data_IF_892917988745
#
_entry.id   IF_892917988745
#
_cell.length_a   1.000
_cell.length_b   1.000
_cell.length_c   1.000
_cell.angle_alpha   90.00
_cell.angle_beta   90.00
_cell.angle_gamma   90.00
#
_symmetry.space_group_name_H-M   'P 1'
#
loop_
_entity.id
_entity.type
_entity.pdbx_description
1 polymer ?
#
# COMPACT_ATOMS: atom_id res chain seq x y z
N UNK A 1 -4.89 32.26 10.87
CA UNK A 1 -4.31 32.16 9.27
C UNK A 1 -5.51 31.46 8.72
N UNK A 2 -5.62 32.21 7.64
CA UNK A 2 -7.16 31.78 6.46
C UNK A 2 -6.11 30.74 5.99
N UNK A 3 -6.71 29.75 5.72
CA UNK A 3 -6.60 28.70 5.02
C UNK A 3 -7.07 29.20 3.49
N UNK A 4 -6.11 28.99 2.43
CA UNK A 4 -5.79 29.34 1.09
C UNK A 4 -6.16 27.77 0.78
N UNK A 5 -7.13 26.90 0.72
CA UNK A 5 -7.22 25.84 0.06
C UNK A 5 -6.67 25.48 -1.70
N UNK A 6 -5.79 24.61 -1.83
CA UNK A 6 -6.01 24.86 -3.64
C UNK A 6 -7.14 24.27 -3.99
N UNK A 7 -7.85 24.54 -4.80
CA UNK A 7 -9.48 24.70 -5.31
C UNK A 7 -9.97 23.96 -6.39
N UNK A 8 -8.77 23.31 -7.24
CA UNK A 8 -9.24 22.17 -7.97
C UNK A 8 -7.61 21.61 -8.55
N UNK A 9 -7.79 20.48 -9.32
CA UNK A 9 -7.09 19.08 -9.24
C UNK A 9 -5.80 19.35 -10.06
N UNK A 10 -5.23 20.73 -11.06
CA UNK A 10 -4.67 21.14 -11.82
C UNK A 10 -3.93 21.57 -11.06
N UNK A 11 -4.20 22.94 -10.62
CA UNK A 11 -3.34 23.38 -9.56
C UNK A 11 -2.67 22.47 -8.26
N UNK A 12 -3.65 21.44 -7.85
CA UNK A 12 -3.24 20.44 -7.13
C UNK A 12 -2.26 19.32 -7.41
N UNK A 13 -2.29 19.24 -8.98
CA UNK A 13 -1.07 18.29 -9.15
C UNK A 13 0.45 19.05 -9.78
N UNK A 14 0.41 20.09 -10.11
CA UNK A 14 1.07 21.06 -10.24
C UNK A 14 1.86 21.17 -9.28
N UNK A 15 1.52 21.45 -7.72
CA UNK A 15 2.37 21.78 -6.70
C UNK A 15 2.82 20.80 -5.70
N UNK A 16 2.17 19.45 -6.46
CA UNK A 16 2.14 18.09 -6.15
C UNK A 16 4.04 17.68 -6.69
N UNK A 17 3.93 17.79 -8.22
CA UNK A 17 5.06 17.68 -8.89
C UNK A 17 6.17 18.74 -8.49
N UNK A 18 5.73 20.47 -8.04
CA UNK A 18 6.78 21.25 -7.38
C UNK A 18 7.35 20.31 -6.05
N UNK A 19 6.86 19.74 -5.53
CA UNK A 19 7.37 19.58 -4.06
C UNK A 19 7.99 17.84 -4.21
N UNK A 20 7.54 17.25 -5.11
CA UNK A 20 8.27 16.23 -5.43
C UNK A 20 9.42 16.11 -6.07
N UNK A 21 9.44 17.52 -6.74
CA UNK A 21 10.93 18.03 -7.24
C UNK A 21 12.43 18.29 -6.17
N UNK A 22 11.92 18.84 -5.21
CA UNK A 22 12.14 19.50 -4.13
C UNK A 22 13.75 17.97 -3.54
N UNK A 23 14.93 18.92 -3.29
CA UNK A 23 15.47 17.62 -2.95
C UNK A 23 15.65 17.06 -1.43
N UNK A 24 14.57 17.92 -0.54
CA UNK A 24 14.61 17.33 0.77
C UNK A 24 13.71 16.04 1.07
N UNK A 25 13.42 15.11 1.85
CA UNK A 25 13.02 14.28 1.73
C UNK A 25 11.43 14.67 2.53
N UNK A 26 11.69 15.63 2.81
CA UNK A 26 10.51 16.05 4.28
C UNK A 26 9.14 16.85 3.09
N UNK A 27 10.17 17.65 1.85
CA UNK A 27 9.00 17.96 0.83
C UNK A 27 8.32 16.57 0.02
N UNK A 28 8.70 15.41 0.04
CA UNK A 28 8.00 14.13 -0.39
C UNK A 28 7.20 14.06 0.73
N UNK A 29 7.17 14.18 2.06
CA UNK A 29 6.23 13.71 3.03
C UNK A 29 4.80 14.73 3.58
N UNK A 30 5.86 16.03 3.31
CA UNK A 30 4.78 16.98 2.92
C UNK A 30 3.60 17.17 1.80
N UNK A 31 4.50 16.41 0.81
CA UNK A 31 3.90 16.31 -0.41
C UNK A 31 2.51 15.23 -0.19
N UNK A 32 2.55 14.38 0.54
CA UNK A 32 1.82 13.04 0.88
C UNK A 32 0.52 13.41 1.44
N UNK A 33 0.74 14.49 2.58
CA UNK A 33 0.10 15.20 3.41
C UNK A 33 -0.95 15.86 3.00
N UNK A 34 -0.04 17.13 1.96
CA UNK A 34 -1.40 17.31 1.04
C UNK A 34 -2.30 16.81 0.26
N UNK A 35 -1.47 15.76 -0.80
CA UNK A 35 -2.48 15.53 -1.39
C UNK A 35 -3.81 14.17 -0.58
N UNK A 36 -3.40 13.80 1.08
CA UNK A 36 -4.28 13.57 1.63
C UNK A 36 -5.25 14.24 2.08
N UNK A 37 -4.69 16.15 2.09
CA UNK A 37 -5.97 16.92 2.93
C UNK A 37 -6.90 17.24 1.50
N UNK A 38 -6.48 16.77 0.13
CA UNK A 38 -7.32 17.17 -1.06
C UNK A 38 -7.99 16.06 -1.77
N UNK A 39 -8.50 15.05 -0.93
CA UNK A 39 -9.44 14.17 -1.84
C UNK A 39 -10.52 14.42 -2.32
N UNK A 40 -11.46 15.31 -1.76
CA UNK A 40 -12.69 16.15 -2.46
C UNK A 40 -11.85 16.51 -4.23
N UNK A 41 -11.01 16.75 -4.14
CA UNK A 41 -10.72 17.00 -5.73
C UNK A 41 -9.63 16.19 -6.51
N UNK A 42 -9.60 15.02 -5.94
CA UNK A 42 -9.20 13.79 -6.41
C UNK A 42 -9.98 13.36 -8.19
N UNK A 43 -9.36 13.32 -9.14
CA UNK A 43 -10.46 12.45 -10.46
C UNK A 43 -9.59 11.00 -10.60
N UNK A 44 -10.31 11.05 -12.13
CA UNK A 44 -9.56 9.35 -12.39
C UNK A 44 -8.44 9.72 -12.67
N UNK A 45 -8.06 10.68 -12.92
CA UNK A 45 -6.41 11.10 -13.43
C UNK A 45 -5.46 11.04 -12.46
N UNK A 46 -5.76 10.99 -11.02
CA UNK A 46 -5.04 11.23 -9.90
C UNK A 46 -4.03 10.05 -9.83
N UNK A 47 -4.36 9.06 -10.27
CA UNK A 47 -4.07 8.08 -9.91
C UNK A 47 -2.03 8.01 -10.84
N UNK A 48 -2.55 8.79 -11.64
CA UNK A 48 -1.11 8.90 -12.81
C UNK A 48 -0.19 9.80 -12.15
N UNK A 49 -0.93 10.55 -10.72
CA UNK A 49 -0.18 11.23 -9.94
C UNK A 49 0.91 10.37 -8.79
N UNK A 50 -0.05 9.71 -8.60
CA UNK A 50 0.22 8.90 -7.59
C UNK A 50 1.05 7.16 -7.69
N UNK A 51 0.86 7.30 -9.25
CA UNK A 51 2.36 6.38 -10.08
C UNK A 51 3.54 6.68 -10.18
N UNK A 52 3.24 8.23 -10.89
CA UNK A 52 4.77 8.99 -11.02
C UNK A 52 5.34 8.96 -9.74
N UNK A 53 4.45 9.33 -8.52
CA UNK A 53 5.40 9.70 -7.12
C UNK A 53 5.71 8.13 -6.56
N UNK A 54 5.38 7.23 -6.62
CA UNK A 54 5.65 5.47 -6.26
C UNK A 54 7.07 5.89 -7.12
N UNK A 55 7.33 5.99 -8.60
CA UNK A 55 8.17 5.46 -9.08
C UNK A 55 9.66 6.68 -9.31
N UNK A 56 9.07 7.85 -8.69
CA UNK A 56 10.49 8.65 -8.46
C UNK A 56 10.40 9.35 -7.24
N UNK A 57 11.83 9.06 -6.83
CA UNK A 57 12.63 9.02 -5.51
C UNK A 57 12.45 7.87 -4.51
N UNK A 58 11.88 6.46 -5.18
CA UNK A 58 11.40 5.89 -4.43
C UNK A 58 12.12 5.00 -3.35
N UNK A 59 11.33 5.15 -2.11
CA UNK A 59 12.10 4.43 -1.62
C UNK A 59 10.81 4.06 -0.46
N UNK A 60 10.84 2.59 0.53
CA UNK A 60 9.39 2.49 1.40
C UNK A 60 9.31 3.43 2.61
N UNK A 61 9.48 4.42 2.81
CA UNK A 61 8.82 5.93 3.50
C UNK A 61 7.64 6.66 2.91
N UNK A 62 8.51 6.76 2.04
CA UNK A 62 7.27 7.58 0.60
C UNK A 62 6.58 7.04 0.20
N UNK A 63 6.52 5.45 -0.25
CA UNK A 63 5.65 4.46 -0.99
C UNK A 63 4.93 3.58 0.11
N UNK A 64 5.20 3.62 1.26
CA UNK A 64 3.93 3.03 2.05
C UNK A 64 3.44 4.14 2.72
N UNK A 65 3.77 5.49 2.72
CA UNK A 65 2.70 6.48 3.10
C UNK A 65 1.71 6.52 1.87
N UNK A 66 2.57 6.49 0.65
CA UNK A 66 1.45 6.96 -0.41
C UNK A 66 0.33 5.26 -0.38
N UNK A 67 0.95 4.42 -0.65
CA UNK A 67 0.30 3.01 -0.29
C UNK A 67 -1.22 3.34 0.77
N UNK A 68 -0.65 3.92 2.14
CA UNK A 68 -1.76 3.78 2.93
C UNK A 68 -2.88 5.22 3.14
N UNK A 69 -1.69 6.89 2.45
CA UNK A 69 -2.83 7.21 2.91
C UNK A 69 -3.31 7.70 1.48
N UNK A 70 -2.74 7.19 0.16
CA UNK A 70 -3.41 8.04 -1.10
C UNK A 70 -4.83 6.54 -1.07
N UNK A 71 -3.99 5.36 -2.08
CA UNK A 71 -3.61 4.44 -2.67
C UNK A 71 -5.25 3.87 -2.09
N UNK A 72 -5.57 3.16 -0.69
CA UNK A 72 -7.00 3.16 -0.15
C UNK A 72 -7.28 3.69 -0.55
N UNK A 73 -7.45 5.02 -0.27
CA UNK A 73 -8.78 5.63 -0.32
C UNK A 73 -9.28 6.37 -1.64
N UNK A 74 -8.11 6.29 -2.69
CA UNK A 74 -8.12 5.87 -4.35
C UNK A 74 -9.37 5.55 -4.41
N UNK A 75 -8.77 4.34 -4.39
CA UNK A 75 -9.69 2.80 -5.08
C UNK A 75 -10.82 2.26 -4.44
N UNK A 76 -11.15 3.37 -3.16
CA UNK A 76 -12.87 3.09 -2.69
C UNK A 76 -13.14 4.41 -3.41
N UNK A 77 -12.60 5.41 -3.90
CA UNK A 77 -13.77 6.22 -4.80
C UNK A 77 -13.33 5.81 -6.36
N UNK A 78 -12.61 5.55 -6.89
CA UNK A 78 -12.77 4.92 -7.91
C UNK A 78 -12.88 3.32 -8.13
N UNK A 79 -13.52 2.81 -7.74
CA UNK A 79 -13.59 1.26 -7.76
C UNK A 79 -13.28 0.48 -8.78
N UNK A 80 -13.83 0.62 -9.80
CA UNK A 80 -13.58 0.41 -11.51
C UNK A 80 -12.49 0.40 -11.55
N UNK A 81 -11.56 1.13 -11.24
CA UNK A 81 -10.39 0.83 -11.54
C UNK A 81 -9.18 -0.23 -11.01
N UNK A 82 -9.60 -0.69 -9.79
CA UNK A 82 -8.81 -1.71 -8.72
C UNK A 82 -8.32 -2.70 -9.71
N UNK A 83 -9.72 -3.72 -10.79
CA UNK A 83 -9.20 -4.76 -11.52
C UNK A 83 -7.77 -4.33 -12.50
N UNK A 84 -7.79 -3.03 -12.69
CA UNK A 84 -6.78 -2.69 -14.05
C UNK A 84 -5.54 -2.12 -13.32
N UNK A 85 -4.92 -1.20 -12.86
CA UNK A 85 -4.80 -0.95 -12.23
C UNK A 85 -3.58 -1.06 -10.94
N UNK A 86 -3.82 -1.93 -10.07
CA UNK A 86 -2.94 -2.64 -9.19
C UNK A 86 -2.55 -4.10 -9.83
N UNK A 87 -3.35 -4.57 -10.84
CA UNK A 87 -3.38 -5.98 -11.40
C UNK A 87 -1.58 -5.67 -12.90
N UNK A 88 -2.04 -4.83 -12.89
CA UNK A 88 -0.62 -3.51 -14.22
C UNK A 88 0.72 -3.78 -13.15
N UNK A 89 0.46 -2.99 -12.37
CA UNK A 89 1.43 -2.65 -11.28
C UNK A 89 2.11 -3.88 -10.77
N UNK A 90 1.36 -4.61 -10.26
CA UNK A 90 1.41 -6.15 -9.98
C UNK A 90 2.41 -6.80 -10.83
N UNK A 91 2.33 -7.04 -11.98
CA UNK A 91 2.92 -7.79 -13.20
C UNK A 91 4.19 -6.69 -13.47
N UNK A 92 4.44 -5.14 -13.39
CA UNK A 92 5.84 -4.80 -13.67
C UNK A 92 6.79 -5.17 -13.25
N UNK A 93 7.85 -4.75 -13.62
CA UNK A 93 9.43 -5.17 -13.22
C UNK A 93 9.57 -3.93 -11.96
N UNK A 94 8.68 -2.70 -11.67
CA UNK A 94 9.34 -1.93 -10.76
C UNK A 94 8.70 -2.37 -9.19
N UNK A 95 9.67 -3.25 -8.37
CA UNK A 95 9.10 -3.29 -7.09
C UNK A 95 8.63 -2.18 -6.29
N UNK A 96 8.35 -0.94 -6.42
CA UNK A 96 7.76 -0.30 -5.72
C UNK A 96 6.25 -0.17 -6.15
N UNK A 97 5.93 -0.06 -7.51
CA UNK A 97 4.55 -0.83 -7.92
C UNK A 97 4.12 -2.22 -7.42
N UNK A 98 4.91 -3.08 -7.56
CA UNK A 98 4.63 -4.27 -7.05
C UNK A 98 4.38 -4.03 -5.75
N UNK A 99 5.03 -3.98 -4.38
CA UNK A 99 4.95 -3.25 -3.48
C UNK A 99 3.57 -2.43 -3.12
N UNK A 100 3.13 -1.59 -3.72
CA UNK A 100 2.29 -0.71 -4.02
C UNK A 100 0.86 -1.48 -3.84
N UNK A 101 0.51 -2.37 -5.21
CA UNK A 101 0.01 -3.16 -5.09
C UNK A 101 -1.01 -4.49 -4.24
N UNK A 102 0.18 -4.99 -3.54
CA UNK A 102 0.14 -5.68 -2.08
C UNK A 102 -0.08 -5.22 -1.09
N UNK A 103 0.25 -3.37 -1.25
CA UNK A 103 -0.19 -2.83 0.35
C UNK A 103 -1.42 -2.04 0.13
N UNK A 104 -2.08 -1.54 -0.88
CA UNK A 104 -2.79 -0.82 -0.95
C UNK A 104 -4.74 -0.90 -0.46
N UNK A 105 -4.90 -2.43 -0.36
CA UNK A 105 -5.84 -2.91 0.98
C UNK A 105 -5.36 -2.85 2.31
N UNK A 106 -4.61 -2.89 2.59
CA UNK A 106 -3.64 -2.65 4.24
C UNK A 106 -4.90 -2.57 4.93
N UNK A 107 -5.80 -1.25 4.77
CA UNK A 107 -6.43 -0.91 6.19
C UNK A 107 -7.87 -0.90 5.55
N UNK A 108 -8.47 -2.06 4.96
CA UNK A 108 -9.37 -2.34 4.45
C UNK A 108 -10.26 -3.24 5.36
N UNK A 109 -9.44 -4.00 6.19
CA UNK A 109 -10.23 -4.61 7.13
C UNK A 109 -11.60 -5.69 6.75
N UNK A 110 -12.69 -5.73 6.83
CA UNK A 110 -13.56 -6.83 6.49
C UNK A 110 -13.95 -6.42 4.95
N UNK A 111 -13.10 -5.34 4.68
CA UNK A 111 -13.34 -4.66 2.76
C UNK A 111 -12.21 -5.42 2.16
N UNK A 112 -11.51 -6.04 2.63
CA UNK A 112 -10.07 -6.52 2.24
C UNK A 112 -10.81 -7.70 0.98
N UNK A 113 -10.69 -7.04 -0.27
CA UNK A 113 -10.96 -8.16 -1.58
C UNK A 113 -9.70 -9.89 -1.49
N UNK A 114 -10.25 -10.76 -0.59
CA UNK A 114 -9.00 -11.80 -0.72
C UNK A 114 -8.82 -12.82 -1.59
N UNK A 115 -9.34 -12.11 -2.60
CA UNK A 115 -8.70 -12.86 -4.47
C UNK A 115 -7.52 -12.21 -4.72
N UNK A 116 -8.01 -10.53 -4.86
CA UNK A 116 -6.94 -10.33 -5.03
C UNK A 116 -5.66 -9.80 -4.16
N UNK A 117 -5.46 -9.60 -2.93
CA UNK A 117 -4.77 -9.83 -2.19
C UNK A 117 -3.96 -11.04 -2.17
N UNK A 118 -4.72 -12.11 -2.54
CA UNK A 118 -3.83 -13.35 -2.46
C UNK A 118 -3.33 -13.50 -3.79
N UNK A 119 -4.17 -13.47 -5.48
CA UNK A 119 -3.30 -13.22 -6.39
C UNK A 119 -2.10 -12.60 -6.44
N UNK A 120 -2.08 -11.39 -5.64
CA UNK A 120 -1.15 -10.48 -6.14
C UNK A 120 0.37 -11.11 -5.10
N UNK A 121 0.03 -11.41 -4.30
CA UNK A 121 0.96 -12.44 -2.99
C UNK A 121 1.54 -13.33 -3.55
N UNK A 122 0.65 -14.03 -4.19
CA UNK A 122 1.01 -15.32 -5.18
C UNK A 122 2.29 -15.06 -6.24
N UNK A 123 1.58 -14.06 -7.35
CA UNK A 123 2.64 -13.83 -8.40
C UNK A 123 3.74 -13.20 -7.29
N UNK A 124 3.98 -12.46 -6.20
CA UNK A 124 5.34 -12.13 -6.00
C UNK A 124 5.86 -12.86 -4.83
N UNK A 125 5.68 -13.88 -4.46
CA UNK A 125 5.71 -15.16 -3.66
C UNK A 125 7.20 -15.07 -3.23
N UNK A 126 7.62 -15.51 -4.83
CA UNK A 126 9.00 -16.07 -5.35
C UNK A 126 9.90 -15.18 -5.40
N UNK A 127 9.26 -13.93 -5.41
CA UNK A 127 10.10 -12.52 -5.38
C UNK A 127 12.09 -12.60 -4.33
N UNK A 128 12.73 -12.36 -4.49
CA UNK A 128 14.23 -12.59 -3.52
C UNK A 128 14.16 -11.03 -3.34
N UNK A 129 13.59 -10.14 -3.45
CA UNK A 129 13.39 -8.69 -3.30
C UNK A 129 13.02 -8.09 -1.65
N UNK A 130 13.61 -7.67 -0.71
CA UNK A 130 13.43 -7.34 1.04
C UNK A 130 12.13 -6.91 0.78
N UNK A 131 11.81 -5.60 0.17
CA UNK A 131 10.97 -4.58 0.27
C UNK A 131 9.27 -5.51 0.15
N UNK A 132 9.88 -6.78 -1.53
CA UNK A 132 8.31 -7.37 -1.68
C UNK A 132 7.93 -8.09 -0.43
N UNK A 133 8.85 -9.02 -0.29
CA UNK A 133 8.64 -9.99 1.10
C UNK A 133 8.31 -8.99 2.57
N UNK A 134 8.81 -8.04 2.51
CA UNK A 134 8.10 -7.43 3.27
C UNK A 134 6.99 -7.03 3.67
N UNK A 135 6.43 -6.66 2.25
CA UNK A 135 5.15 -6.27 1.66
C UNK A 135 3.98 -7.56 1.93
N UNK A 136 4.60 -8.76 1.53
CA UNK A 136 3.33 -9.62 1.58
C UNK A 136 3.60 -10.17 2.77
N UNK A 137 3.96 -9.65 4.08
CA UNK A 137 4.30 -10.31 5.47
C UNK A 137 3.41 -9.06 5.65
N UNK A 138 3.62 -8.16 5.79
CA UNK A 138 2.56 -6.86 6.58
C UNK A 138 1.51 -6.89 5.98
N UNK A 139 1.22 -7.17 4.95
CA UNK A 139 -0.82 -7.16 4.18
C UNK A 139 -1.04 -8.41 5.22
N UNK A 140 -0.36 -9.58 5.12
CA UNK A 140 -0.93 -10.62 5.78
C UNK A 140 -0.98 -10.28 7.14
N UNK A 141 -0.25 -9.71 7.66
CA UNK A 141 0.27 -9.38 9.39
C UNK A 141 -0.89 -8.40 9.80
N UNK A 142 -1.28 -7.29 8.86
CA UNK A 142 -2.49 -6.20 8.47
C UNK A 142 -3.80 -6.90 9.26
N UNK A 143 -3.99 -8.45 7.96
CA UNK A 143 -5.45 -8.83 7.70
C UNK A 143 -5.42 -9.96 8.74
N UNK A 144 -4.18 -10.42 9.42
CA UNK A 144 -4.42 -11.19 10.41
C UNK A 144 -5.42 -10.57 11.84
N UNK A 145 -5.47 -9.59 12.11
CA UNK A 145 -6.61 -8.36 13.17
C UNK A 145 -7.83 -9.02 12.89
N UNK A 146 -8.15 -9.13 11.39
CA UNK A 146 -9.40 -9.39 11.10
C UNK A 146 -9.53 -10.69 10.52
N UNK A 147 -9.25 -11.08 10.07
CA UNK A 147 -8.98 -13.02 9.98
C UNK A 147 -8.27 -13.54 10.08
N UNK A 148 -7.79 -13.89 11.70
CA UNK A 148 -6.61 -14.94 12.11
C UNK A 148 -6.36 -16.24 11.55
N UNK A 149 -7.62 -16.64 11.07
CA UNK A 149 -7.71 -17.92 10.70
C UNK A 149 -7.71 -17.80 8.71
N UNK A 150 -8.26 -17.52 8.67
CA UNK A 150 -7.73 -17.25 6.92
C UNK A 150 -6.09 -16.92 6.88
N UNK A 151 -5.64 -15.85 7.69
CA UNK A 151 -4.11 -15.76 7.04
C UNK A 151 -3.41 -17.16 7.95
N UNK A 152 -3.74 -18.00 8.87
CA UNK A 152 -3.33 -19.14 9.16
C UNK A 152 -3.36 -20.19 7.83
N UNK A 153 -4.04 -20.08 7.48
CA UNK A 153 -4.84 -21.37 6.64
C UNK A 153 -3.54 -20.74 4.97
N UNK A 154 -4.05 -19.78 4.85
CA UNK A 154 -3.03 -18.30 3.48
C UNK A 154 -1.64 -19.18 3.60
N UNK A 155 -0.97 -18.85 4.82
CA UNK A 155 0.57 -19.34 5.41
C UNK A 155 0.81 -20.74 5.03
N UNK A 156 0.07 -22.06 5.58
CA UNK A 156 0.17 -23.15 5.31
C UNK A 156 0.02 -23.75 4.30
N UNK A 157 -1.02 -23.80 3.31
CA UNK A 157 -0.96 -23.63 2.16
C UNK A 157 -0.18 -23.13 1.00
N UNK A 158 0.43 -22.19 1.22
CA UNK A 158 1.58 -21.36 0.19
C UNK A 158 2.82 -21.19 1.07
N UNK A 159 3.69 -21.89 0.09
CA UNK A 159 5.34 -21.81 0.51
C UNK A 159 5.84 -20.49 -0.03
N UNK A 160 5.48 -19.04 1.15
CA UNK A 160 6.17 -17.99 1.20
C UNK A 160 7.39 -18.20 1.56
N UNK A 161 7.94 -17.06 1.38
CA UNK A 161 10.10 -16.88 2.34
C UNK A 161 9.66 -16.69 3.40
N UNK A 162 11.14 -17.32 4.37
CA UNK A 162 10.69 -17.33 5.46
C UNK A 162 10.54 -15.98 6.76
N UNK A 163 10.82 -14.93 5.63
CA UNK A 163 10.71 -13.52 6.29
C UNK A 163 9.76 -12.94 6.15
N UNK A 164 8.67 -13.49 5.11
CA UNK A 164 7.33 -13.47 4.93
C UNK A 164 6.13 -13.61 5.97
N UNK A 165 6.87 -14.90 6.02
CA UNK A 165 5.84 -16.04 6.98
C UNK A 165 6.21 -15.61 8.52
N UNK A 166 7.15 -15.19 9.06
CA UNK A 166 7.54 -15.05 10.02
C UNK A 166 7.12 -13.80 10.35
N UNK A 167 6.85 -12.36 9.11
CA UNK A 167 6.24 -11.10 9.22
C UNK A 167 4.57 -11.79 9.63
N UNK A 168 4.25 -12.20 8.58
CA UNK A 168 2.38 -12.57 8.23
C UNK A 168 2.29 -13.02 10.24
N UNK A 169 2.94 -13.86 10.38
CA UNK A 169 2.12 -14.72 11.90
C UNK A 169 2.43 -14.01 13.26
N UNK A 170 3.48 -12.98 13.02
CA UNK A 170 3.88 -12.02 14.37
C UNK A 170 3.22 -11.77 15.17
N UNK A 171 2.17 -11.43 14.81
CA UNK A 171 0.87 -11.01 15.76
C UNK A 171 0.10 -12.05 16.51
N UNK A 172 -0.37 -13.14 15.65
CA UNK A 172 -0.77 -14.32 16.09
C UNK A 172 0.00 -15.20 16.94
N UNK A 173 1.60 -15.28 17.02
CA UNK A 173 2.51 -16.12 17.65
C UNK A 173 2.67 -15.26 19.14
N UNK A 174 2.41 -13.95 19.04
CA UNK A 174 2.63 -13.06 20.29
C UNK A 174 1.56 -13.41 21.09
N UNK A 175 0.49 -13.42 20.35
CA UNK A 175 -1.03 -13.78 21.58
C UNK A 175 -1.35 -15.36 21.87
N UNK A 176 -0.70 -16.16 21.05
CA UNK A 176 -0.51 -17.63 21.39
C UNK A 176 0.26 -18.19 22.92
N UNK A 177 1.26 -17.03 22.61
CA UNK A 177 2.63 -17.10 24.32
C UNK A 177 1.87 -16.39 25.09
N UNK A 178 0.90 -15.52 25.02
CA UNK A 178 0.25 -14.63 26.20
C UNK A 178 -0.62 -15.56 26.41
N UNK A 179 -1.65 -16.47 25.91
CA UNK A 179 -2.48 -17.00 26.49
C UNK A 179 -1.93 -18.40 27.21
N UNK A 180 -0.57 -18.94 27.06
CA UNK A 180 0.25 -20.20 27.53
C UNK A 180 0.56 -19.80 28.99
N UNK A 181 0.83 -18.29 29.47
CA UNK A 181 1.40 -17.94 30.12
C UNK A 181 0.78 -16.78 31.57
N UNK A 182 -0.64 -17.29 30.97
CA UNK A 182 -1.73 -16.75 31.68
C UNK A 182 -2.85 -17.95 32.32
#
# INVERSE_FOLDING_TARGET
MQANPLQNWEDLELVMKELWALPKREFQYFAIDVLKKHKPLWTIHSIHLMEYCICEKSWWDSVDGIASDWLGGYFVQFPTLVPKVPTHWNSSSNIWLQRSSILFQKAYKANTQLALLSQYILHCKDSKEFFIRKAIGWALREYSKTNPVWVRQFVAENALSNLSTREALKVLNREALKKKKG
#
